data_IF_971390248277
#
_entry.id   IF_971390248277
#
_cell.length_a   1.000
_cell.length_b   1.000
_cell.length_c   1.000
_cell.angle_alpha   90.00
_cell.angle_beta   90.00
_cell.angle_gamma   90.00
#
_symmetry.space_group_name_H-M   'P 1'
#
loop_
_entity.id
_entity.type
_entity.pdbx_description
1 polymer ?
#
# COMPACT_ATOMS: atom_id res chain seq x y z
N UNK A 1 -7.75 -1.30 10.81
CA UNK A 1 -7.37 -1.91 11.82
C UNK A 1 -6.72 -3.90 11.09
N UNK A 2 -5.81 -3.93 10.98
CA UNK A 2 -5.40 -5.27 10.86
C UNK A 2 -4.81 -5.91 11.64
N UNK A 3 -4.86 -7.16 11.87
CA UNK A 3 -4.67 -8.53 12.58
C UNK A 3 -2.81 -9.40 12.06
N UNK A 4 -1.92 -8.33 12.45
CA UNK A 4 -0.97 -9.00 12.05
C UNK A 4 0.21 -9.47 13.66
N UNK A 5 -0.17 -11.24 13.30
CA UNK A 5 0.74 -12.06 14.68
C UNK A 5 -0.12 -11.87 15.86
N UNK A 6 -1.41 -11.46 15.77
CA UNK A 6 -2.21 -11.41 16.94
C UNK A 6 -2.33 -9.89 17.61
N UNK A 7 -1.69 -8.98 17.13
CA UNK A 7 -1.79 -7.57 16.92
C UNK A 7 -2.49 -6.61 16.28
N UNK A 8 -3.44 -6.33 17.23
CA UNK A 8 -4.07 -4.84 15.98
C UNK A 8 -3.24 -3.82 15.73
N UNK A 9 -2.80 -3.42 14.57
CA UNK A 9 -2.28 -2.32 13.99
C UNK A 9 -3.16 -1.50 13.41
N UNK A 10 -3.21 -0.14 12.91
CA UNK A 10 -3.49 1.25 12.38
C UNK A 10 -2.58 0.95 11.24
N UNK A 11 -3.96 1.12 9.97
CA UNK A 11 -3.27 1.39 8.66
C UNK A 11 -3.08 2.57 9.17
N UNK A 12 -3.86 4.17 9.45
CA UNK A 12 -3.65 5.16 8.79
C UNK A 12 -2.19 5.44 9.85
N UNK A 13 -1.61 5.18 10.85
CA UNK A 13 -0.30 5.36 11.12
C UNK A 13 0.77 4.67 10.65
N UNK A 14 0.68 3.30 10.01
CA UNK A 14 1.86 3.10 8.98
C UNK A 14 1.48 4.08 7.59
N UNK A 15 0.36 4.68 7.14
CA UNK A 15 0.37 5.62 6.22
C UNK A 15 0.90 6.61 6.22
N UNK A 16 0.83 7.53 7.92
CA UNK A 16 1.64 9.00 7.98
C UNK A 16 3.00 8.62 8.82
N UNK A 17 2.97 7.45 8.86
CA UNK A 17 4.73 7.27 8.88
C UNK A 17 5.08 7.18 7.49
N UNK A 18 4.71 6.52 6.17
CA UNK A 18 5.30 6.29 4.93
C UNK A 18 4.95 7.79 4.40
N UNK A 19 4.53 9.07 4.68
CA UNK A 19 3.97 10.21 4.15
C UNK A 19 5.25 11.04 4.66
N UNK A 20 5.19 10.89 5.74
CA UNK A 20 6.56 11.73 6.36
C UNK A 20 7.87 11.94 5.65
N UNK A 21 7.99 10.59 4.70
CA UNK A 21 9.37 10.44 4.16
C UNK A 21 9.31 11.32 3.15
N UNK A 22 10.47 12.15 2.82
CA UNK A 22 10.66 13.30 1.70
C UNK A 22 9.73 13.14 0.50
N UNK A 23 10.56 11.85 -0.27
CA UNK A 23 10.10 11.36 -1.11
C UNK A 23 8.58 11.03 -1.69
N UNK A 24 7.44 10.58 -0.80
CA UNK A 24 6.44 10.11 -0.47
C UNK A 24 5.67 11.20 -0.73
N UNK A 25 4.52 11.30 -1.71
CA UNK A 25 3.48 12.09 -1.91
C UNK A 25 1.98 11.79 -1.13
N UNK A 26 2.04 10.56 -1.47
CA UNK A 26 0.83 9.82 -1.12
C UNK A 26 1.12 8.48 -0.80
N UNK A 27 0.32 7.73 0.51
CA UNK A 27 0.38 6.17 0.64
C UNK A 27 -0.91 5.66 1.12
N UNK A 28 -1.07 4.70 0.68
CA UNK A 28 -2.62 3.91 0.84
C UNK A 28 -2.12 2.25 1.53
N UNK A 29 -2.62 2.03 2.83
CA UNK A 29 -1.91 0.57 3.62
C UNK A 29 -3.17 -0.18 3.73
N UNK A 30 -3.25 -1.41 2.81
CA UNK A 30 -4.23 -2.71 3.21
C UNK A 30 -3.13 -4.28 3.48
N UNK A 31 -4.46 -4.61 4.08
CA UNK A 31 -3.94 -5.95 4.73
C UNK A 31 -4.02 -6.88 3.74
N UNK A 32 -2.74 -7.94 3.56
CA UNK A 32 -2.90 -9.05 2.90
C UNK A 32 -2.96 -10.56 2.99
N UNK A 33 -3.17 -11.44 3.26
CA UNK A 33 -2.85 -12.58 4.24
C UNK A 33 -1.19 -12.95 4.05
N UNK A 34 -0.90 -13.94 5.01
CA UNK A 34 0.17 -14.32 5.14
C UNK A 34 0.24 -15.39 6.04
N UNK A 35 0.44 -16.44 5.54
CA UNK A 35 1.21 -17.99 5.71
C UNK A 35 1.46 -17.63 7.05
N UNK A 36 2.11 -17.09 7.87
CA UNK A 36 2.72 -17.06 9.04
C UNK A 36 2.27 -16.37 10.30
N UNK A 37 2.09 -15.04 10.18
CA UNK A 37 1.43 -13.72 10.32
C UNK A 37 0.48 -13.44 10.49
N UNK A 38 -0.65 -14.40 9.63
CA UNK A 38 -2.52 -14.62 9.47
C UNK A 38 -2.06 -13.47 8.67
N UNK A 39 -1.85 -11.77 8.60
CA UNK A 39 -2.02 -10.82 7.90
C UNK A 39 -1.05 -10.41 7.94
N UNK A 40 -0.60 -9.43 7.12
CA UNK A 40 0.51 -8.59 6.62
C UNK A 40 0.36 -7.54 6.14
N UNK A 41 1.45 -6.24 6.00
CA UNK A 41 1.26 -4.96 5.27
C UNK A 41 1.55 -5.18 4.02
N UNK A 42 0.48 -4.39 2.83
CA UNK A 42 0.65 -4.15 1.84
C UNK A 42 0.72 -2.66 1.29
N UNK A 43 1.36 -1.94 0.99
CA UNK A 43 1.52 -0.33 1.02
C UNK A 43 1.74 -0.01 -0.28
N UNK A 44 0.61 1.10 -0.83
CA UNK A 44 0.83 1.14 -1.92
C UNK A 44 1.54 2.96 -1.79
N UNK A 45 2.46 3.60 -2.38
CA UNK A 45 3.14 4.69 -2.01
C UNK A 45 3.31 5.44 -3.34
N UNK A 46 2.90 6.94 -3.51
CA UNK A 46 2.75 7.78 -4.72
C UNK A 46 4.26 8.76 -4.04
N UNK A 47 5.19 8.74 -5.42
CA UNK A 47 6.43 9.29 -5.22
C UNK A 47 5.55 10.98 -5.51
N UNK A 48 7.10 12.16 -5.22
CA UNK A 48 7.02 13.11 -5.70
C UNK A 48 7.82 13.10 -6.75
N UNK A 49 7.51 14.53 -7.18
CA UNK A 49 8.21 14.77 -8.66
C UNK A 49 9.17 14.68 -8.59
N UNK A 50 10.49 13.88 -8.95
CA UNK A 50 11.80 13.98 -9.29
C UNK A 50 12.66 12.81 -8.18
N UNK A 51 11.70 11.67 -8.07
CA UNK A 51 12.09 11.15 -7.09
C UNK A 51 11.56 9.51 -8.01
N UNK A 52 13.13 8.53 -7.49
CA UNK A 52 12.38 7.31 -8.19
C UNK A 52 12.26 6.32 -7.48
N UNK A 53 11.77 5.40 -7.69
CA UNK A 53 11.24 3.71 -7.21
C UNK A 53 12.40 3.08 -7.13
N UNK A 54 13.13 2.76 -6.35
CA UNK A 54 14.04 1.94 -6.13
C UNK A 54 14.26 1.27 -5.17
N UNK A 55 14.91 0.01 -4.62
CA UNK A 55 15.50 -0.75 -4.10
C UNK A 55 15.86 -0.22 -2.41
N UNK A 56 16.87 1.06 -2.90
CA UNK A 56 17.19 1.70 -1.87
C UNK A 56 16.04 2.50 -1.20
N UNK A 57 14.97 2.92 -1.70
CA UNK A 57 14.02 3.81 -1.07
C UNK A 57 13.31 2.56 -0.59
N UNK A 58 12.57 1.50 -0.76
CA UNK A 58 12.05 0.88 -0.09
C UNK A 58 12.71 0.26 0.98
N UNK A 59 13.74 -0.03 1.57
CA UNK A 59 14.62 -0.09 2.49
C UNK A 59 14.47 1.16 3.50
N UNK A 60 14.87 2.21 3.25
CA UNK A 60 14.49 3.52 3.45
C UNK A 60 13.33 3.58 4.21
N UNK A 61 12.40 3.49 3.42
CA UNK A 61 10.73 3.41 4.15
C UNK A 61 10.25 2.14 4.77
N UNK A 62 10.81 1.23 4.79
CA UNK A 62 11.04 -0.20 5.84
C UNK A 62 11.34 0.38 7.23
N UNK A 63 12.58 1.01 6.70
CA UNK A 63 13.43 1.16 7.80
C UNK A 63 12.77 2.53 9.07
N UNK A 64 12.35 3.35 8.32
CA UNK A 64 11.19 4.46 9.08
C UNK A 64 10.15 4.18 9.28
N UNK A 65 9.36 3.11 9.16
CA UNK A 65 8.08 2.76 9.48
C UNK A 65 8.17 1.84 11.09
N UNK A 66 9.73 1.13 10.42
CA UNK A 66 9.89 0.52 11.57
C UNK A 66 10.59 1.04 13.01
N UNK A 67 11.28 2.02 12.73
CA UNK A 67 11.82 2.97 13.34
C UNK A 67 11.09 3.79 14.47
N UNK A 68 9.42 4.34 13.74
CA UNK A 68 8.35 4.72 14.12
C UNK A 68 7.38 4.04 15.03
N UNK A 69 7.34 2.91 14.56
CA UNK A 69 5.98 2.37 14.78
C UNK A 69 6.75 1.23 15.71
N UNK A 70 7.71 0.78 14.72
CA UNK A 70 8.25 -0.71 15.56
C UNK A 70 8.01 -1.85 14.54
N UNK A 71 9.21 -3.01 15.06
CA UNK A 71 9.09 -4.07 13.85
C UNK A 71 8.03 -5.20 13.66
N UNK A 72 6.86 -4.79 14.66
CA UNK A 72 5.62 -5.19 13.55
C UNK A 72 5.24 -4.74 12.75
N UNK A 73 5.25 -3.42 12.94
CA UNK A 73 4.37 -2.55 11.44
C UNK A 73 5.30 -2.35 9.77
N UNK A 74 6.42 -3.15 10.21
CA UNK A 74 7.41 -3.15 9.30
C UNK A 74 6.37 -3.70 7.98
N UNK A 75 7.21 -3.12 6.93
CA UNK A 75 6.18 -3.30 5.46
C UNK A 75 6.42 -5.04 4.80
N UNK A 76 5.70 -5.22 4.46
CA UNK A 76 5.96 -6.74 3.99
C UNK A 76 6.61 -6.48 2.61
N UNK A 77 5.50 -5.54 1.86
CA UNK A 77 5.04 -5.05 0.51
C UNK A 77 5.19 -3.64 0.79
N UNK A 78 5.77 -3.10 -0.26
CA UNK A 78 5.75 -1.76 -0.94
C UNK A 78 5.61 -1.48 -2.26
N UNK A 79 4.67 -1.09 -2.78
CA UNK A 79 4.41 -1.12 -4.87
C UNK A 79 4.15 0.28 -4.99
N UNK A 80 5.16 0.76 -5.81
CA UNK A 80 4.75 1.91 -6.50
C UNK A 80 3.31 2.27 -7.15
N UNK A 81 3.08 2.91 -6.72
CA UNK A 81 1.64 3.58 -7.16
C UNK A 81 1.47 4.85 -8.22
N UNK A 82 1.94 5.31 -8.84
CA UNK A 82 1.94 6.28 -10.04
C UNK A 82 0.47 7.37 -9.97
N UNK A 83 -1.03 6.78 -9.26
CA UNK A 83 -1.99 7.01 -8.79
C UNK A 83 -2.38 5.98 -8.22
N UNK A 84 -3.18 6.54 -6.68
CA UNK A 84 -4.33 5.84 -6.20
C UNK A 84 -5.68 5.94 -6.96
N UNK A 85 -6.26 4.81 -6.86
CA UNK A 85 -7.70 4.22 -7.27
C UNK A 85 -8.70 5.23 -6.35
N UNK A 86 -8.79 6.61 -6.38
CA UNK A 86 -9.69 7.76 -5.91
C UNK A 86 -11.29 7.54 -6.52
N UNK A 87 -12.85 7.76 -5.89
CA UNK A 87 -13.66 8.75 -6.12
C UNK A 87 -13.82 9.76 -7.06
N UNK A 88 -14.22 10.07 -7.70
CA UNK A 88 -14.61 11.84 -8.01
C UNK A 88 -14.49 12.82 -7.22
N UNK A 89 -14.16 12.34 -5.87
CA UNK A 89 -14.70 13.33 -4.35
C UNK A 89 -13.42 13.02 -4.24
N UNK A 90 -12.46 12.24 -4.71
CA UNK A 90 -10.66 12.00 -4.06
C UNK A 90 -10.68 10.70 -3.32
N UNK A 91 -11.79 10.49 -2.71
CA UNK A 91 -11.43 9.23 -2.00
C UNK A 91 -10.99 8.46 -2.11
N UNK A 92 -9.77 8.03 -1.36
CA UNK A 92 -9.63 6.46 -1.62
C UNK A 92 -10.01 5.20 -1.70
N UNK A 93 -10.48 4.38 -2.84
CA UNK A 93 -11.27 3.31 -2.61
C UNK A 93 -10.19 1.55 -2.44
N UNK A 94 -9.90 2.03 -1.45
CA UNK A 94 -9.23 0.41 -0.39
C UNK A 94 -9.68 -0.26 -0.74
N UNK A 95 -10.88 -0.53 -0.84
CA UNK A 95 -11.75 -2.34 -1.41
C UNK A 95 -10.97 -2.39 -2.91
N UNK A 96 -10.82 -1.89 -3.76
CA UNK A 96 -9.92 -1.71 -4.71
C UNK A 96 -8.54 -2.18 -4.34
N UNK A 97 -7.40 -1.28 -3.78
CA UNK A 97 -6.37 -1.72 -3.05
C UNK A 97 -6.37 -3.11 -2.85
N UNK A 98 -7.18 -3.90 -2.01
CA UNK A 98 -7.19 -4.93 -1.07
C UNK A 98 -7.37 -6.08 -2.43
N UNK A 99 -8.25 -5.60 -3.36
CA UNK A 99 -8.07 -7.06 -4.58
C UNK A 99 -6.84 -6.43 -5.68
N UNK A 100 -6.36 -5.51 -5.82
CA UNK A 100 -5.45 -5.92 -6.34
C UNK A 100 -4.40 -6.10 -5.42
N UNK A 101 -4.03 -5.94 -4.25
CA UNK A 101 -2.88 -6.99 -3.53
C UNK A 101 -2.80 -8.28 -3.53
N UNK A 102 -3.88 -9.14 -3.62
CA UNK A 102 -4.48 -9.92 -3.36
C UNK A 102 -4.64 -10.97 -4.69
N UNK A 103 -4.52 -9.92 -5.97
CA UNK A 103 -4.45 -10.11 -7.43
C UNK A 103 -5.47 -10.63 -7.90
N UNK A 104 -6.80 -10.44 -7.13
CA UNK A 104 -8.16 -10.28 -7.32
C UNK A 104 -8.94 -9.29 -8.06
N UNK A 105 -9.57 -9.82 -9.77
CA UNK A 105 -9.63 -9.05 -10.59
C UNK A 105 -11.09 -8.91 -10.44
N UNK A 106 -11.95 -9.80 -9.58
CA UNK A 106 -12.99 -9.34 -9.43
C UNK A 106 -13.20 -7.92 -8.63
N UNK A 107 -13.68 -7.05 -9.07
CA UNK A 107 -13.28 -5.19 -8.39
C UNK A 107 -14.84 -4.95 -8.23
N UNK A 108 -15.95 -5.39 -8.87
CA UNK A 108 -17.71 -5.33 -8.21
C UNK A 108 -17.74 -4.05 -9.29
N UNK A 109 -18.06 -2.93 -8.92
CA UNK A 109 -18.69 -1.73 -9.50
C UNK A 109 -17.49 -0.63 -9.07
N UNK A 110 -17.37 -0.37 -9.86
CA UNK A 110 -15.85 0.69 -10.01
C UNK A 110 -16.10 1.98 -11.08
N UNK A 111 -17.23 2.37 -11.34
CA UNK A 111 -17.80 2.85 -12.11
C UNK A 111 -17.37 5.01 -11.46
N UNK A 112 -17.20 4.88 -10.61
CA UNK A 112 -17.07 5.82 -9.90
C UNK A 112 -15.49 6.68 -9.01
N UNK A 113 -14.78 5.30 -10.21
CA UNK A 113 -13.11 5.46 -10.13
C UNK A 113 -12.92 7.04 -10.59
N UNK A 114 -12.08 7.71 -10.51
CA UNK A 114 -11.57 8.67 -11.58
C UNK A 114 -10.87 8.62 -13.04
N UNK A 115 -10.07 7.70 -12.52
CA UNK A 115 -9.02 7.36 -13.48
C UNK A 115 -9.23 5.75 -13.22
N UNK A 116 -9.15 5.02 -13.97
CA UNK A 116 -9.58 3.60 -14.23
C UNK A 116 -8.59 2.89 -14.59
N UNK A 117 -7.70 3.97 -15.50
CA UNK A 117 -6.42 3.30 -16.20
C UNK A 117 -4.93 2.52 -14.72
N UNK A 118 -5.16 3.84 -13.35
CA UNK A 118 -4.50 3.41 -12.27
C UNK A 118 -4.56 1.71 -11.85
N UNK A 119 -6.01 1.22 -12.03
CA UNK A 119 -6.38 0.22 -11.37
C UNK A 119 -5.32 -1.19 -12.83
N UNK A 120 -5.06 -0.38 -14.09
CA UNK A 120 -4.46 -1.69 -14.59
C UNK A 120 -3.19 -1.70 -14.43
N UNK A 121 -2.36 -0.22 -14.23
CA UNK A 121 -0.95 -0.35 -13.69
C UNK A 121 -0.83 -0.98 -12.55
N UNK A 122 -1.57 -0.87 -11.56
CA UNK A 122 -1.29 -1.16 -10.37
C UNK A 122 -1.51 -2.92 -10.37
N UNK A 123 -2.17 -3.30 -11.36
CA UNK A 123 -2.34 -4.78 -11.37
C UNK A 123 -0.87 -5.52 -12.63
N UNK A 124 -0.90 -4.77 -12.82
CA UNK A 124 0.80 -4.83 -14.18
C UNK A 124 1.99 -4.83 -12.89
N UNK A 125 1.80 -4.05 -12.28
CA UNK A 125 3.10 -3.70 -11.24
C UNK A 125 3.02 -4.45 -10.03
N UNK A 126 2.14 -5.01 -9.66
CA UNK A 126 2.30 -5.64 -7.88
C UNK A 126 3.49 -6.12 -8.06
N UNK A 127 4.02 -6.08 -6.65
CA UNK A 127 4.73 -6.96 -6.03
C UNK A 127 4.29 -9.05 -6.11
N UNK A 128 5.54 -9.15 -6.68
CA UNK A 128 5.44 -11.42 -6.31
C UNK A 128 4.86 -11.37 -4.70
N UNK A 129 3.76 -11.84 -4.12
CA UNK A 129 3.38 -12.41 -2.74
C UNK A 129 3.58 -13.41 -2.88
N UNK A 130 3.78 -14.20 -1.73
CA UNK A 130 3.74 -15.38 -1.20
C UNK A 130 2.07 -15.53 -0.92
N UNK A 131 1.86 -16.53 -1.23
CA UNK A 131 0.75 -16.98 -0.72
C UNK A 131 0.82 -18.27 0.19
#
# INVERSE_FOLDING_TARGET
MLNVSGHLLSTAEVESALVEHASISEAAVVSHPHPVKGECLYCFVTLKDGHDFTNKLIDELRKQVREKIGPIATPDYIQNAPGLPKTRSGKIMRRVLRKIAKNDRELGDISTVADPAVINHLFSNRCETIM
#
